data_IF_020433588728
#
_entry.id   IF_020433588728
#
_cell.length_a   1.000
_cell.length_b   1.000
_cell.length_c   1.000
_cell.angle_alpha   90.00
_cell.angle_beta   90.00
_cell.angle_gamma   90.00
#
_symmetry.space_group_name_H-M   'P 1'
#
loop_
_entity.id
_entity.type
_entity.pdbx_description
1 polymer ?
#
# COMPACT_ATOMS: atom_id res chain seq x y z
N UNK A 1 3.07 26.37 -15.26
CA UNK A 1 4.23 26.01 -15.69
C UNK A 1 4.40 24.42 -16.07
N UNK A 2 5.02 24.53 -17.80
CA UNK A 2 5.19 23.42 -18.43
C UNK A 2 6.06 22.53 -17.90
N UNK A 3 7.32 22.80 -17.03
CA UNK A 3 7.93 21.81 -16.61
C UNK A 3 7.21 21.27 -15.38
N UNK A 4 6.21 22.19 -14.43
CA UNK A 4 5.71 21.62 -13.19
C UNK A 4 4.61 20.25 -13.41
N UNK A 5 3.95 20.77 -14.66
CA UNK A 5 2.82 19.88 -15.07
C UNK A 5 3.63 18.25 -15.61
N UNK A 6 4.87 18.56 -16.17
CA UNK A 6 5.61 17.22 -16.57
C UNK A 6 5.72 16.53 -15.78
N UNK A 7 6.63 17.13 -14.47
CA UNK A 7 6.97 16.29 -13.22
C UNK A 7 5.51 15.20 -12.94
N UNK A 8 5.10 16.25 -12.40
CA UNK A 8 3.57 15.87 -12.14
C UNK A 8 3.16 14.41 -12.66
N UNK A 9 3.09 14.86 -13.63
CA UNK A 9 2.60 13.32 -14.83
C UNK A 9 3.25 12.72 -14.66
N UNK A 10 5.13 12.58 -15.02
CA UNK A 10 5.70 11.84 -14.16
C UNK A 10 5.42 11.09 -12.94
N UNK A 11 5.57 11.90 -12.04
CA UNK A 11 5.24 11.37 -10.34
C UNK A 11 4.17 10.74 -10.34
N UNK A 12 2.84 10.94 -10.56
CA UNK A 12 1.94 10.14 -10.73
C UNK A 12 2.32 9.03 -11.47
N UNK A 13 2.72 9.11 -12.88
CA UNK A 13 2.49 7.90 -13.44
C UNK A 13 3.54 6.72 -12.67
N UNK A 14 4.48 7.30 -12.17
CA UNK A 14 4.72 5.72 -11.44
C UNK A 14 4.45 5.60 -9.90
N UNK A 15 3.75 6.34 -9.33
CA UNK A 15 2.86 6.35 -8.08
C UNK A 15 1.76 5.30 -8.53
N UNK A 16 0.93 5.31 -9.89
CA UNK A 16 0.49 4.60 -10.15
C UNK A 16 0.89 3.20 -10.54
N UNK A 17 1.77 3.00 -10.78
CA UNK A 17 2.86 1.97 -10.88
C UNK A 17 3.45 1.19 -9.67
N UNK A 18 2.36 1.95 -8.65
CA UNK A 18 3.23 1.50 -7.13
C UNK A 18 5.21 1.00 -7.34
N UNK A 19 5.18 2.49 -8.25
CA UNK A 19 7.07 2.47 -7.86
C UNK A 19 7.47 3.53 -7.21
N UNK A 20 7.21 3.67 -5.48
CA UNK A 20 6.57 4.38 -4.87
C UNK A 20 8.13 5.51 -4.40
N UNK A 21 9.18 4.74 -4.55
CA UNK A 21 10.86 5.54 -4.06
C UNK A 21 10.99 6.12 -5.18
N UNK A 22 10.71 5.60 -6.49
CA UNK A 22 10.76 6.78 -7.75
C UNK A 22 10.12 8.11 -7.87
N UNK A 23 9.11 7.77 -7.77
CA UNK A 23 7.49 8.70 -7.44
C UNK A 23 8.37 10.28 -6.54
N UNK A 24 8.43 9.53 -5.21
CA UNK A 24 8.89 9.98 -4.20
C UNK A 24 10.10 11.21 -4.18
N UNK A 25 11.05 10.55 -5.04
CA UNK A 25 12.22 11.47 -5.63
C UNK A 25 11.83 12.51 -6.72
N UNK A 26 10.63 12.23 -7.75
CA UNK A 26 10.29 13.05 -8.45
C UNK A 26 9.52 14.55 -7.86
N UNK A 27 8.19 13.46 -7.11
CA UNK A 27 7.90 14.97 -5.92
C UNK A 27 8.91 15.34 -5.08
N UNK A 28 9.78 15.09 -4.67
CA UNK A 28 11.26 15.85 -3.46
C UNK A 28 11.49 16.84 -4.75
N UNK A 29 11.73 16.42 -6.52
CA UNK A 29 11.83 17.52 -6.95
C UNK A 29 10.81 19.09 -7.42
N UNK A 30 9.60 18.64 -7.38
CA UNK A 30 8.64 19.40 -6.99
C UNK A 30 8.54 20.43 -6.29
N UNK A 31 8.48 19.67 -4.72
CA UNK A 31 8.69 20.76 -3.58
C UNK A 31 9.81 21.60 -3.62
N UNK A 32 11.40 21.22 -4.01
CA UNK A 32 12.64 21.94 -3.75
C UNK A 32 12.21 22.82 -5.32
N UNK A 33 11.59 23.18 -6.36
CA UNK A 33 11.53 23.63 -6.89
C UNK A 33 10.25 24.69 -7.03
N UNK A 34 8.89 24.11 -6.46
CA UNK A 34 7.88 24.56 -6.12
C UNK A 34 7.69 24.22 -4.47
N UNK A 35 8.14 24.95 -3.34
CA UNK A 35 7.78 24.88 -2.34
C UNK A 35 6.54 25.02 -1.44
N UNK A 36 5.91 25.57 -2.31
CA UNK A 36 4.26 26.00 -1.78
C UNK A 36 3.00 25.18 -2.79
N UNK A 37 3.28 23.88 -3.09
CA UNK A 37 3.01 23.17 -3.91
C UNK A 37 2.15 21.67 -2.93
N UNK A 38 1.32 22.03 -2.49
CA UNK A 38 0.19 21.21 -2.05
C UNK A 38 0.11 20.14 -1.99
N UNK A 39 0.03 19.54 -3.65
CA UNK A 39 -0.46 18.17 -4.09
C UNK A 39 0.97 17.46 -3.95
N UNK A 40 2.03 18.18 -4.45
CA UNK A 40 3.30 17.41 -4.46
C UNK A 40 3.84 16.76 -2.75
N UNK A 41 3.33 17.84 -1.80
CA UNK A 41 3.62 16.84 -0.48
C UNK A 41 2.66 16.03 -0.10
N UNK A 42 1.34 16.32 -0.78
CA UNK A 42 0.15 14.94 -1.01
C UNK A 42 0.54 13.94 -1.51
N UNK A 43 1.04 14.08 -2.66
CA UNK A 43 2.50 12.88 -3.03
C UNK A 43 3.25 12.39 -2.67
N UNK A 44 4.31 12.61 -2.28
CA UNK A 44 5.27 12.02 -1.21
C UNK A 44 4.64 11.71 0.44
N UNK A 45 3.86 11.90 1.07
CA UNK A 45 2.53 11.53 2.10
C UNK A 45 2.25 9.73 1.29
N UNK A 46 1.86 10.11 0.44
CA UNK A 46 0.97 8.54 -0.22
C UNK A 46 2.29 8.05 -0.89
N UNK A 47 3.59 7.93 -1.27
CA UNK A 47 4.60 7.63 -1.63
C UNK A 47 4.90 6.57 -0.33
N UNK A 48 5.30 7.49 1.15
CA UNK A 48 5.77 7.12 1.78
C UNK A 48 4.77 5.83 2.81
N UNK A 49 3.93 6.37 2.88
CA UNK A 49 2.68 5.20 3.47
C UNK A 49 2.35 4.27 2.02
N UNK A 50 2.81 4.36 0.87
CA UNK A 50 2.78 3.28 -0.11
C UNK A 50 1.18 2.55 -0.02
N UNK A 51 0.46 4.06 -0.83
CA UNK A 51 -0.71 4.26 -1.13
C UNK A 51 -1.43 3.84 -2.57
N UNK A 52 -2.02 2.67 -2.65
CA UNK A 52 -2.34 2.51 -4.03
C UNK A 52 -3.88 2.58 -4.01
N UNK A 53 -4.88 3.03 -5.15
CA UNK A 53 -6.36 3.28 -4.64
C UNK A 53 -6.59 2.48 -5.61
N UNK A 54 -7.67 1.48 -4.97
CA UNK A 54 -8.02 0.23 -5.60
C UNK A 54 -9.99 0.62 -5.60
N UNK A 55 -10.36 -0.34 -6.67
CA UNK A 55 -12.11 -0.44 -6.50
C UNK A 55 -12.18 -0.92 -5.85
N UNK A 56 -13.23 -1.07 -4.77
CA UNK A 56 -14.04 -1.79 -4.29
C UNK A 56 -15.38 -2.45 -5.23
N UNK A 57 -16.07 -3.23 -4.46
CA UNK A 57 -16.58 -3.94 -4.71
C UNK A 57 -18.28 -3.00 -5.90
N UNK A 58 -18.34 -1.64 -5.44
CA UNK A 58 -19.20 -1.10 -5.79
C UNK A 58 -18.46 0.16 -6.94
N UNK A 59 -17.29 -0.23 -6.95
CA UNK A 59 -16.43 0.69 -8.12
C UNK A 59 -15.88 2.31 -7.71
N UNK A 60 -16.03 2.32 -6.37
CA UNK A 60 -15.30 3.11 -5.65
C UNK A 60 -13.82 2.76 -5.18
N UNK A 61 -13.08 4.04 -5.03
CA UNK A 61 -12.08 4.52 -5.20
C UNK A 61 -11.61 4.04 -3.66
N UNK A 62 -10.90 3.09 -2.97
CA UNK A 62 -10.01 3.35 -1.48
C UNK A 62 -8.99 2.83 -1.36
N UNK A 63 -8.31 3.53 -0.51
CA UNK A 63 -6.95 3.32 -0.22
C UNK A 63 -6.53 2.42 -0.03
N UNK A 64 -5.49 1.35 -0.35
CA UNK A 64 -4.42 0.53 0.17
C UNK A 64 -3.32 0.61 0.46
N UNK A 65 -2.78 0.38 1.90
CA UNK A 65 -1.53 0.75 2.23
C UNK A 65 -0.25 -0.34 1.70
N UNK A 66 0.52 -0.07 1.06
CA UNK A 66 1.76 -1.46 0.81
C UNK A 66 2.68 -1.19 1.97
N UNK A 67 2.66 -0.17 2.58
CA UNK A 67 4.12 0.22 3.95
C UNK A 67 3.43 0.33 5.00
N UNK A 68 4.00 -0.09 5.74
CA UNK A 68 3.55 -0.44 7.43
C UNK A 68 4.60 0.91 8.15
N UNK A 69 4.08 2.11 8.70
CA UNK A 69 5.02 2.85 9.32
C UNK A 69 4.14 2.61 11.23
N UNK A 70 5.20 2.84 11.99
CA UNK A 70 4.65 3.09 13.22
C UNK A 70 4.16 4.30 13.80
N UNK A 71 4.60 5.57 12.36
CA UNK A 71 4.17 6.76 13.16
C UNK A 71 2.45 6.82 12.16
N UNK A 72 1.74 7.89 12.78
CA UNK A 72 0.29 7.83 12.51
C UNK A 72 0.76 9.32 11.00
N UNK A 73 0.13 8.97 10.14
CA UNK A 73 0.54 10.05 8.48
C UNK A 73 -0.64 11.11 9.35
N UNK A 74 -1.19 11.22 10.47
CA UNK A 74 -1.73 12.94 10.87
C UNK A 74 -0.55 13.71 11.80
N UNK A 75 0.49 12.72 11.85
CA UNK A 75 1.43 13.13 12.63
C UNK A 75 2.97 13.83 11.91
N UNK A 76 2.63 13.17 10.14
CA UNK A 76 3.45 13.38 9.16
C UNK A 76 3.48 14.50 8.94
N UNK A 77 5.29 15.20 8.85
CA UNK A 77 5.45 16.61 8.70
C UNK A 77 4.93 17.31 7.15
N UNK A 78 5.27 15.98 5.98
CA UNK A 78 4.71 16.44 4.24
C UNK A 78 3.25 16.69 4.61
N UNK A 79 2.46 15.95 5.52
CA UNK A 79 0.65 15.81 5.60
C UNK A 79 0.40 17.15 6.31
N UNK A 80 2.05 17.71 7.41
CA UNK A 80 1.56 19.23 7.68
C UNK A 80 1.33 20.12 6.76
N UNK A 81 2.55 19.90 5.49
CA UNK A 81 2.66 20.53 4.41
C UNK A 81 1.64 20.95 3.69
N UNK A 82 1.56 19.80 3.08
CA UNK A 82 0.52 19.70 2.48
C UNK A 82 -1.15 20.18 2.55
N UNK A 83 -1.22 20.02 4.03
CA UNK A 83 -2.54 20.79 4.60
C UNK A 83 -2.53 22.47 4.75
N UNK A 84 -0.99 23.14 5.10
CA UNK A 84 -0.98 24.55 4.93
C UNK A 84 -0.60 24.96 3.92
N UNK A 85 -0.32 24.44 2.85
CA UNK A 85 -0.01 24.89 1.28
C UNK A 85 -1.64 24.56 0.31
N UNK A 86 -2.51 23.84 0.96
CA UNK A 86 -3.96 23.39 0.11
C UNK A 86 -4.89 24.79 0.65
N UNK A 87 -5.31 25.14 -0.26
CA UNK A 87 -7.50 25.70 -0.09
C UNK A 87 -7.72 24.90 0.59
N UNK A 88 -8.95 25.23 1.23
CA UNK A 88 -9.88 25.08 1.76
C UNK A 88 -10.53 23.59 1.50
N UNK A 89 -10.80 23.62 0.29
CA UNK A 89 -11.49 22.14 -0.37
C UNK A 89 -10.49 21.09 -0.38
N UNK A 90 -9.24 21.69 -1.02
CA UNK A 90 -7.90 20.46 -1.00
C UNK A 90 -7.43 19.58 0.77
N UNK A 91 -7.60 20.82 1.26
CA UNK A 91 -7.19 20.55 2.47
C UNK A 91 -8.35 19.39 3.42
N UNK A 92 -9.30 19.96 2.93
CA UNK A 92 -10.51 19.05 3.51
C UNK A 92 -10.65 17.40 3.25
N UNK A 93 -9.98 17.42 1.70
CA UNK A 93 -10.11 16.03 0.72
C UNK A 93 -8.45 15.26 1.12
N UNK A 94 -7.32 15.89 1.89
CA UNK A 94 -6.23 15.86 2.25
C UNK A 94 -6.42 15.07 3.69
N UNK A 95 -7.22 15.48 4.66
CA UNK A 95 -7.70 15.33 6.25
C UNK A 95 -8.82 14.20 6.19
N UNK A 96 -9.67 14.06 5.26
CA UNK A 96 -10.18 13.21 5.05
C UNK A 96 -9.96 11.38 4.44
N UNK A 97 -8.72 11.78 3.21
CA UNK A 97 -8.09 10.67 3.11
C UNK A 97 -7.46 10.06 4.14
N UNK A 98 -6.27 11.15 4.79
CA UNK A 98 -5.60 11.00 5.80
C UNK A 98 -6.19 10.27 7.06
N UNK A 99 -7.22 10.43 7.35
CA UNK A 99 -8.14 9.36 8.35
C UNK A 99 -8.41 7.77 7.78
N UNK A 100 -9.06 7.69 6.36
CA UNK A 100 -8.95 6.91 6.15
C UNK A 100 -7.31 5.79 5.70
N UNK A 101 -6.58 6.34 5.60
CA UNK A 101 -5.26 5.61 5.37
C UNK A 101 -5.02 5.51 7.01
N UNK A 102 -5.02 6.48 7.91
CA UNK A 102 -4.63 6.03 9.25
C UNK A 102 -4.94 4.96 10.14
N UNK A 103 -6.15 4.53 9.44
CA UNK A 103 -7.35 3.75 10.84
C UNK A 103 -6.68 2.98 9.57
N UNK A 104 -6.54 2.24 8.26
CA UNK A 104 -6.17 1.38 7.81
C UNK A 104 -5.04 0.75 8.07
N UNK A 105 -3.57 1.77 8.53
CA UNK A 105 -2.33 1.54 9.09
C UNK A 105 -2.54 1.10 10.29
N UNK A 106 -3.30 1.78 11.23
CA UNK A 106 -3.61 0.79 12.67
C UNK A 106 -3.98 -0.49 12.88
N UNK A 107 -5.14 -0.24 11.75
CA UNK A 107 -5.43 -1.83 11.42
C UNK A 107 -4.55 -3.18 11.59
N UNK A 108 -3.66 -2.54 10.37
CA UNK A 108 -2.59 -3.84 9.76
C UNK A 108 -1.52 -4.13 11.12
N UNK A 109 -1.19 -2.58 11.86
CA UNK A 109 -0.28 -2.69 13.30
C UNK A 109 -0.74 -3.67 14.29
N UNK A 110 -2.29 -3.61 14.30
CA UNK A 110 -2.79 -4.48 15.51
C UNK A 110 -2.82 -5.72 14.71
N UNK A 111 -2.95 -5.97 13.95
CA UNK A 111 -2.72 -7.52 13.44
C UNK A 111 -1.32 -7.87 13.58
N UNK A 112 -0.62 -7.15 13.22
CA UNK A 112 0.90 -7.47 12.88
C UNK A 112 1.54 -7.57 14.55
N UNK A 113 0.78 -7.28 15.41
CA UNK A 113 0.94 -7.07 17.15
C UNK A 113 0.56 -8.45 17.56
N UNK A 114 -0.83 -8.58 16.97
CA UNK A 114 -1.15 -9.86 17.65
C UNK A 114 -0.60 -11.23 16.96
N UNK A 115 -0.44 -10.71 15.39
CA UNK A 115 0.13 -12.71 14.86
C UNK A 115 1.56 -12.65 15.17
N UNK A 116 2.13 -14.17 15.17
CA UNK A 116 3.64 -14.46 15.18
C UNK A 116 3.69 -14.65 14.04
N UNK A 117 4.90 -13.72 13.53
CA UNK A 117 5.42 -12.95 12.35
C UNK A 117 5.75 -14.33 11.18
N UNK A 118 5.60 -14.22 10.24
CA UNK A 118 5.94 -15.91 9.43
C UNK A 118 7.26 -15.38 9.04
N UNK A 119 7.54 -16.77 8.88
CA UNK A 119 9.01 -16.94 8.29
C UNK A 119 9.45 -16.82 6.69
N UNK A 120 7.90 -17.01 6.02
CA UNK A 120 8.53 -16.79 4.55
C UNK A 120 6.56 -16.30 4.16
N UNK A 121 6.55 -15.72 3.48
CA UNK A 121 5.64 -15.47 2.40
C UNK A 121 5.61 -15.37 1.28
N UNK A 122 4.87 -16.31 0.79
CA UNK A 122 4.49 -16.66 -0.32
C UNK A 122 3.84 -15.73 -1.76
N UNK A 123 4.47 -15.39 -2.11
CA UNK A 123 3.52 -14.47 -3.42
C UNK A 123 3.97 -15.23 -4.78
N UNK A 124 2.15 -15.48 -5.69
CA UNK A 124 1.93 -16.19 -6.48
C UNK A 124 1.03 -15.97 -7.69
N UNK A 125 1.01 -15.81 -8.74
CA UNK A 125 -0.31 -15.45 -9.10
C UNK A 125 -1.26 -16.35 -9.38
N UNK A 126 -2.74 -16.16 -8.54
CA UNK A 126 -3.13 -17.34 -8.09
C UNK A 126 -4.32 -17.52 -9.60
N UNK A 127 -4.90 -17.04 -10.04
CA UNK A 127 -5.78 -17.44 -11.51
C UNK A 127 -4.92 -15.80 -12.60
N UNK A 128 -5.55 -17.25 -13.85
CA UNK A 128 -5.29 -16.32 -15.63
C UNK A 128 -5.96 -14.96 -15.79
N UNK A 129 -5.91 -13.93 -15.92
CA UNK A 129 -7.02 -12.84 -15.72
C UNK A 129 -7.98 -13.18 -17.16
N UNK A 130 -7.51 -13.85 -18.28
CA UNK A 130 -8.24 -13.90 -19.12
C UNK A 130 -8.86 -14.91 -19.03
N UNK A 131 -8.61 -16.32 -18.98
CA UNK A 131 -9.27 -17.23 -18.59
C UNK A 131 -9.87 -17.56 -17.16
N UNK A 132 -9.60 -16.86 -16.04
CA UNK A 132 -10.23 -17.33 -14.65
C UNK A 132 -9.29 -18.45 -14.51
N UNK A 133 -8.69 -19.08 -15.18
CA UNK A 133 -8.15 -20.66 -14.67
C UNK A 133 -6.93 -20.36 -13.83
N UNK A 134 -6.77 -21.27 -13.07
CA UNK A 134 -5.70 -21.57 -11.91
C UNK A 134 -4.54 -21.82 -13.14
N UNK A 135 -3.31 -20.64 -12.05
CA UNK A 135 -2.08 -20.73 -13.39
C UNK A 135 -1.03 -22.02 -12.61
N UNK A 136 -0.14 -22.23 -13.73
CA UNK A 136 0.94 -23.19 -13.19
C UNK A 136 1.67 -22.49 -11.91
N UNK A 137 1.81 -21.07 -11.75
CA UNK A 137 2.56 -20.71 -10.84
C UNK A 137 1.73 -21.30 -9.32
N UNK A 138 0.52 -21.37 -9.02
CA UNK A 138 -0.77 -21.63 -8.45
C UNK A 138 -0.32 -23.34 -7.70
N UNK A 139 0.23 -23.92 -8.61
CA UNK A 139 0.45 -25.34 -8.22
C UNK A 139 1.72 -25.38 -7.95
N UNK A 140 2.77 -24.53 -8.49
CA UNK A 140 4.12 -24.46 -7.90
C UNK A 140 4.20 -24.70 -6.36
N UNK A 141 3.74 -22.65 -6.02
CA UNK A 141 3.35 -22.63 -4.89
C UNK A 141 2.48 -23.41 -3.60
N UNK A 142 1.73 -24.68 -4.36
CA UNK A 142 1.12 -24.92 -3.00
C UNK A 142 2.26 -26.22 -2.85
N UNK A 143 3.15 -26.71 -4.01
CA UNK A 143 4.46 -28.01 -3.47
C UNK A 143 4.97 -26.62 -2.66
N UNK A 144 6.00 -25.62 -2.73
CA UNK A 144 6.71 -25.02 -2.27
C UNK A 144 6.16 -25.32 -0.88
N UNK A 145 4.58 -24.36 -0.65
CA UNK A 145 3.92 -24.66 0.79
C UNK A 145 4.44 -26.01 1.53
N UNK A 146 3.90 -26.88 0.45
CA UNK A 146 3.93 -28.41 1.30
C UNK A 146 4.99 -28.27 1.94
N UNK A 147 6.23 -28.26 1.37
CA UNK A 147 8.03 -28.43 1.42
C UNK A 147 7.78 -27.40 3.09
N UNK A 148 8.02 -26.47 3.03
CA UNK A 148 8.13 -25.36 3.78
C UNK A 148 7.28 -25.99 5.09
N UNK A 149 6.44 -26.39 5.27
CA UNK A 149 5.41 -26.62 6.29
C UNK A 149 5.75 -27.79 6.50
N UNK A 150 6.50 -29.07 6.19
CA UNK A 150 6.96 -30.42 6.61
C UNK A 150 8.65 -29.76 7.60
N UNK A 151 9.34 -28.89 7.03
CA UNK A 151 10.82 -28.33 7.87
C UNK A 151 10.19 -27.38 8.81
N UNK A 152 9.28 -27.34 9.31
CA UNK A 152 8.85 -26.33 10.02
C UNK A 152 8.48 -24.91 10.34
N UNK A 153 8.71 -24.35 9.00
CA UNK A 153 8.57 -22.70 8.91
C UNK A 153 6.92 -22.32 9.08
N UNK A 154 6.81 -21.34 9.49
CA UNK A 154 5.22 -20.67 9.45
C UNK A 154 5.41 -19.95 8.33
N UNK A 155 4.61 -20.33 7.29
CA UNK A 155 4.34 -19.40 5.80
C UNK A 155 2.88 -18.98 5.91
N UNK A 156 3.27 -17.85 5.00
CA UNK A 156 1.99 -17.36 4.44
C UNK A 156 1.82 -17.73 3.31
N UNK A 157 0.54 -18.39 3.08
CA UNK A 157 0.37 -18.69 1.56
C UNK A 157 -1.62 -18.23 1.58
N UNK A 158 -1.41 -17.52 0.91
CA UNK A 158 -2.88 -16.98 0.71
C UNK A 158 -4.31 -17.51 0.96
N UNK A 159 -4.07 -19.05 -0.30
CA UNK A 159 -4.79 -19.61 -0.25
C UNK A 159 -5.51 -20.47 1.05
N UNK A 160 -4.48 -20.75 1.99
CA UNK A 160 -4.44 -21.55 3.14
C UNK A 160 -4.85 -20.85 3.88
N UNK A 161 -4.12 -19.94 4.19
CA UNK A 161 -4.01 -18.86 5.59
C UNK A 161 -5.20 -17.95 5.22
N UNK A 162 -5.65 -17.22 4.39
CA UNK A 162 -6.72 -16.36 4.63
C UNK A 162 -8.34 -17.03 4.09
N UNK A 163 -8.32 -18.63 4.27
CA UNK A 163 -9.37 -19.67 4.60
C UNK A 163 -9.88 -19.56 6.35
N UNK A 164 -8.47 -19.41 6.52
CA UNK A 164 -9.08 -19.51 8.72
C UNK A 164 -9.32 -18.06 9.14
N UNK A 165 -9.16 -17.13 8.09
CA UNK A 165 -9.25 -15.52 8.30
C UNK A 165 -10.66 -15.06 8.25
N UNK A 166 -11.78 -15.60 8.97
CA UNK A 166 -13.11 -15.64 8.71
C UNK A 166 -13.86 -14.08 8.54
N UNK A 167 -13.60 -13.64 7.47
CA UNK A 167 -14.64 -12.23 7.49
C UNK A 167 -13.61 -11.29 6.38
N UNK A 168 -14.43 -9.53 6.38
CA UNK A 168 -14.40 -9.53 4.70
C UNK A 168 -13.38 -8.46 4.44
N UNK A 169 -12.28 -8.44 4.91
CA UNK A 169 -10.67 -8.06 4.66
C UNK A 169 -9.66 -8.41 4.87
N UNK A 170 -9.45 -8.87 4.07
CA UNK A 170 -8.20 -9.77 3.34
C UNK A 170 -6.73 -8.80 3.48
N UNK A 171 -7.14 -8.12 2.86
CA UNK A 171 -5.96 -6.80 2.32
C UNK A 171 -4.69 -6.53 3.79
N UNK A 172 -5.20 -5.81 5.08
CA UNK A 172 -4.81 -5.79 6.20
C UNK A 172 -3.70 -7.08 6.66
N UNK A 173 -4.47 -8.50 6.71
CA UNK A 173 -4.00 -9.63 6.93
C UNK A 173 -2.43 -9.53 6.12
N UNK A 174 -2.74 -9.63 4.55
CA UNK A 174 -1.56 -9.72 3.16
C UNK A 174 -0.99 -8.68 3.91
N UNK A 175 -0.73 -7.42 4.25
CA UNK A 175 0.44 -6.20 4.09
C UNK A 175 0.98 -6.62 5.54
N UNK A 176 0.11 -7.07 6.43
CA UNK A 176 1.06 -7.52 7.69
C UNK A 176 2.06 -8.37 7.85
N UNK A 177 1.32 -9.68 7.30
CA UNK A 177 1.93 -11.06 6.68
C UNK A 177 3.43 -10.52 5.90
N UNK A 178 3.19 -9.94 4.96
CA UNK A 178 4.36 -9.63 4.27
C UNK A 178 5.31 -8.33 4.65
N UNK A 179 4.63 -7.34 5.42
CA UNK A 179 5.63 -6.83 6.63
C UNK A 179 6.56 -7.24 7.96
N UNK A 180 5.64 -8.69 8.15
CA UNK A 180 6.35 -9.39 9.21
C UNK A 180 6.61 -10.37 8.71
N UNK A 181 6.97 -11.02 7.53
CA UNK A 181 8.06 -11.98 6.88
C UNK A 181 9.48 -11.40 6.88
N UNK A 182 10.38 -12.53 7.63
CA UNK A 182 11.78 -12.40 8.03
C UNK A 182 12.29 -12.83 6.23
#
# INVERSE_FOLDING_TARGET
DERKVTLFTRANHLRFNCEFDKAAGVYESIVTEFPDEAEAYWGLVLCKYGIEYVDDSTGKKIPTCHRTLPTSIMDDEDFSSACDYADTTSKSIYRGEAKAIDKIQKKILEIAATEKPYDIFICYKETDEDTGARTEDSSIAQDIYTELIKEGYKVFFSRVTLREVAGTEYEPYIYAALSSAK
#
